data_IF_937628298573
#
_entry.id   IF_937628298573
#
_cell.length_a   1.000
_cell.length_b   1.000
_cell.length_c   1.000
_cell.angle_alpha   90.00
_cell.angle_beta   90.00
_cell.angle_gamma   90.00
#
_symmetry.space_group_name_H-M   'P 1'
#
loop_
_entity.id
_entity.type
_entity.pdbx_description
1 polymer ?
#
# COMPACT_ATOMS: atom_id res chain seq x y z
N UNK A 1 -14.16 -21.88 19.08
CA UNK A 1 -13.57 -22.18 17.63
C UNK A 1 -12.22 -22.05 18.38
N UNK A 2 -11.50 -23.06 17.67
CA UNK A 2 -9.65 -23.07 17.94
C UNK A 2 -9.54 -23.19 16.48
N UNK A 3 -8.18 -22.71 16.31
CA UNK A 3 -7.70 -22.59 14.85
C UNK A 3 -6.82 -24.40 14.55
N UNK A 4 -7.12 -24.91 13.86
CA UNK A 4 -6.40 -26.03 13.91
C UNK A 4 -5.31 -26.58 12.53
N UNK A 5 -5.58 -25.63 11.67
CA UNK A 5 -4.56 -25.42 10.47
C UNK A 5 -4.74 -23.72 9.89
N UNK A 6 -2.95 -23.68 9.52
CA UNK A 6 -2.59 -22.46 9.13
C UNK A 6 -2.16 -22.93 7.05
N UNK A 7 -2.56 -22.18 5.83
CA UNK A 7 -2.07 -22.48 4.89
C UNK A 7 -1.83 -21.19 4.37
N UNK A 8 -1.02 -21.34 3.36
CA UNK A 8 0.05 -19.83 2.86
C UNK A 8 -0.30 -20.71 1.25
N UNK A 9 -0.44 -19.68 0.46
CA UNK A 9 -0.35 -20.31 -0.79
C UNK A 9 -0.12 -18.72 -1.75
N UNK A 10 1.19 -18.82 -2.10
CA UNK A 10 2.05 -17.48 -2.75
C UNK A 10 1.35 -17.50 -4.74
N UNK A 11 0.90 -16.24 -4.73
CA UNK A 11 -0.10 -16.04 -6.10
C UNK A 11 0.93 -15.39 -6.85
N UNK A 12 1.03 -15.10 -8.29
CA UNK A 12 1.81 -14.50 -8.94
C UNK A 12 0.24 -13.46 -9.87
N UNK A 13 0.30 -12.19 -9.51
CA UNK A 13 -0.79 -11.34 -10.52
C UNK A 13 0.25 -10.57 -11.13
N UNK A 14 -0.54 -10.83 -12.61
CA UNK A 14 0.46 -9.79 -14.20
C UNK A 14 -0.03 -8.98 -14.09
N UNK A 15 1.18 -8.00 -14.01
CA UNK A 15 0.87 -6.52 -14.50
C UNK A 15 0.99 -6.27 -15.87
N UNK A 16 0.44 -5.34 -16.88
CA UNK A 16 0.19 -4.94 -18.12
C UNK A 16 1.46 -4.21 -18.51
N UNK A 17 2.41 -3.65 -17.75
CA UNK A 17 3.43 -2.88 -18.16
C UNK A 17 4.16 -3.34 -16.81
N UNK A 18 5.92 -3.06 -17.04
CA UNK A 18 6.37 -3.07 -15.30
C UNK A 18 6.28 -1.19 -14.84
N UNK A 19 6.04 -1.48 -13.39
CA UNK A 19 5.91 -0.60 -13.01
C UNK A 19 7.50 0.02 -11.97
N UNK A 20 7.13 1.43 -12.77
CA UNK A 20 8.67 2.30 -11.73
C UNK A 20 7.86 3.15 -10.58
N UNK A 21 9.25 3.08 -9.74
CA UNK A 21 9.24 3.38 -8.43
C UNK A 21 10.31 4.20 -7.97
N UNK A 22 10.75 4.81 -6.98
CA UNK A 22 12.02 5.04 -6.13
C UNK A 22 13.15 4.29 -6.02
N UNK A 23 12.45 3.06 -5.15
CA UNK A 23 12.91 1.79 -4.86
C UNK A 23 13.09 0.43 -6.04
N UNK A 24 13.04 1.08 -6.86
CA UNK A 24 13.39 -0.04 -8.44
C UNK A 24 11.85 -0.13 -9.04
N UNK A 25 11.36 -1.42 -9.58
CA UNK A 25 10.67 -2.12 -10.37
C UNK A 25 9.84 -2.87 -10.39
N UNK A 26 8.55 -2.95 -10.69
CA UNK A 26 7.68 -4.20 -10.59
C UNK A 26 8.07 -4.58 -11.67
N UNK A 27 8.21 -5.83 -12.13
CA UNK A 27 8.83 -6.21 -12.94
C UNK A 27 7.78 -6.90 -13.53
N UNK A 28 6.62 -6.38 -14.40
CA UNK A 28 5.70 -6.96 -14.92
C UNK A 28 4.46 -8.33 -13.83
N UNK A 29 4.81 -8.09 -12.61
CA UNK A 29 4.15 -9.36 -11.69
C UNK A 29 3.97 -8.26 -10.25
N UNK A 30 3.08 -8.62 -9.34
CA UNK A 30 2.86 -8.54 -8.24
C UNK A 30 2.51 -10.05 -7.41
N UNK A 31 3.57 -10.35 -6.76
CA UNK A 31 3.52 -11.27 -5.64
C UNK A 31 2.88 -10.99 -4.14
N UNK A 32 1.57 -12.17 -4.11
CA UNK A 32 0.64 -11.95 -3.22
C UNK A 32 0.86 -13.27 -2.66
N UNK A 33 0.22 -13.23 -1.28
CA UNK A 33 0.10 -14.74 -0.59
C UNK A 33 -1.03 -14.35 -0.03
N UNK A 34 -1.84 -15.64 -0.16
CA UNK A 34 -3.11 -16.20 0.40
C UNK A 34 -3.30 -16.24 1.90
N UNK A 35 -3.93 -15.92 2.62
CA UNK A 35 -3.36 -17.24 3.83
C UNK A 35 -4.64 -17.66 4.02
N UNK A 36 -5.22 -18.85 4.05
CA UNK A 36 -6.41 -19.43 4.83
C UNK A 36 -6.04 -20.38 6.46
N UNK A 37 -6.85 -20.32 6.99
CA UNK A 37 -7.37 -20.13 8.69
C UNK A 37 -8.11 -21.18 9.16
N UNK A 38 -7.94 -22.58 9.12
CA UNK A 38 -9.04 -23.64 9.40
C UNK A 38 -9.02 -23.59 10.69
N UNK A 39 -10.54 -24.01 10.61
CA UNK A 39 -11.22 -24.19 12.23
C UNK A 39 -11.50 -25.73 13.14
N UNK A 40 -11.68 -26.03 14.27
CA UNK A 40 -12.44 -26.86 14.95
C UNK A 40 -14.01 -26.94 14.38
N UNK A 41 -14.75 -26.11 14.03
CA UNK A 41 -15.95 -25.35 13.93
C UNK A 41 -16.12 -25.78 12.51
N UNK A 42 -15.43 -25.84 11.42
CA UNK A 42 -14.96 -26.24 9.87
C UNK A 42 -14.94 -24.93 8.83
N UNK A 43 -14.99 -23.97 9.79
CA UNK A 43 -14.61 -22.30 9.27
C UNK A 43 -13.40 -22.20 8.78
N UNK A 44 -13.33 -21.50 7.60
CA UNK A 44 -11.84 -21.08 6.81
C UNK A 44 -11.75 -19.31 6.84
N UNK A 45 -10.94 -19.00 7.25
CA UNK A 45 -10.82 -17.53 7.46
C UNK A 45 -9.87 -17.13 6.38
N UNK A 46 -9.97 -16.15 5.75
CA UNK A 46 -9.14 -15.84 4.85
C UNK A 46 -8.28 -13.95 4.95
N UNK A 47 -6.96 -14.56 4.56
CA UNK A 47 -6.14 -13.17 4.80
C UNK A 47 -5.78 -12.94 3.64
N UNK A 48 -4.54 -12.01 4.11
CA UNK A 48 -3.36 -11.60 2.24
C UNK A 48 -2.26 -11.05 3.00
N UNK A 49 -1.21 -11.54 2.33
CA UNK A 49 0.13 -10.34 2.64
C UNK A 49 0.47 -10.09 1.69
N UNK A 50 0.68 -8.80 1.12
CA UNK A 50 1.69 -8.50 0.41
C UNK A 50 3.12 -7.81 0.38
N UNK A 51 4.31 -8.69 -0.53
CA UNK A 51 5.71 -9.00 -0.36
C UNK A 51 6.10 -10.36 0.21
N UNK A 52 7.21 -10.34 0.57
CA UNK A 52 7.54 -11.85 1.38
C UNK A 52 8.07 -12.63 -0.11
N UNK A 53 7.69 -12.74 -1.04
CA UNK A 53 7.78 -13.51 -2.23
C UNK A 53 7.23 -14.91 -2.16
N UNK A 54 7.90 -15.91 -2.65
CA UNK A 54 8.34 -17.25 -2.12
C UNK A 54 8.99 -17.52 -0.96
N UNK A 55 9.48 -16.93 -0.01
CA UNK A 55 9.45 -17.36 0.81
C UNK A 55 8.10 -16.65 1.99
N UNK A 56 7.54 -16.65 2.08
CA UNK A 56 6.40 -15.73 2.88
C UNK A 56 5.55 -17.51 3.36
N UNK A 57 5.23 -18.11 2.50
CA UNK A 57 4.44 -19.79 2.49
C UNK A 57 5.57 -20.71 3.66
N UNK A 58 6.74 -19.99 4.00
CA UNK A 58 7.49 -20.87 4.92
C UNK A 58 7.40 -20.19 6.36
N UNK A 59 7.21 -18.82 6.42
CA UNK A 59 7.26 -17.82 7.74
C UNK A 59 5.89 -18.48 8.32
N UNK A 60 4.33 -18.47 7.03
CA UNK A 60 3.28 -18.84 7.60
C UNK A 60 3.50 -20.18 8.10
N UNK A 61 4.29 -21.17 7.13
CA UNK A 61 4.39 -22.70 8.34
C UNK A 61 4.99 -22.47 9.84
N UNK A 62 6.39 -21.81 9.68
CA UNK A 62 6.15 -21.72 11.08
C UNK A 62 5.99 -21.34 12.06
N UNK A 63 4.55 -20.08 11.77
CA UNK A 63 3.51 -19.95 12.91
C UNK A 63 2.70 -20.83 13.16
N UNK A 64 2.39 -21.70 12.59
CA UNK A 64 1.32 -22.51 12.98
C UNK A 64 1.46 -23.10 14.23
N UNK A 65 3.14 -23.21 14.48
CA UNK A 65 3.23 -24.02 16.10
C UNK A 65 3.00 -22.81 17.40
N UNK A 66 2.79 -21.50 16.88
CA UNK A 66 2.06 -20.67 17.90
C UNK A 66 0.79 -20.39 17.99
N UNK A 67 -0.02 -20.85 17.03
CA UNK A 67 -1.00 -20.23 16.71
C UNK A 67 -2.21 -21.93 17.02
N UNK A 68 -2.13 -22.85 16.70
CA UNK A 68 -2.54 -23.74 16.38
C UNK A 68 -3.19 -24.27 18.09
N UNK A 69 -4.51 -24.96 17.74
CA UNK A 69 -5.30 -24.62 19.38
C UNK A 69 -5.44 -23.02 20.13
N UNK A 70 -5.38 -21.81 19.58
CA UNK A 70 -5.26 -20.12 19.86
C UNK A 70 -6.72 -20.19 19.45
N UNK A 71 -7.46 -19.46 19.52
CA UNK A 71 -8.88 -18.93 19.83
C UNK A 71 -8.99 -17.89 19.32
N UNK A 72 -9.16 -17.89 17.81
CA UNK A 72 -9.09 -16.15 16.94
C UNK A 72 -9.78 -15.60 17.20
N UNK A 73 -10.76 -15.15 18.07
CA UNK A 73 -11.36 -14.17 18.99
C UNK A 73 -10.15 -13.50 19.62
N UNK A 74 -9.40 -14.09 20.05
CA UNK A 74 -8.09 -13.47 21.05
C UNK A 74 -7.26 -12.67 20.38
N UNK A 75 -7.55 -11.70 19.68
CA UNK A 75 -6.78 -11.01 18.47
C UNK A 75 -5.64 -10.20 19.66
N UNK A 76 -5.39 -10.01 20.49
CA UNK A 76 -4.48 -9.41 20.99
C UNK A 76 -3.15 -10.57 21.33
N UNK A 77 -3.83 -11.52 22.43
CA UNK A 77 -3.11 -12.80 22.63
C UNK A 77 -2.28 -13.07 21.66
N UNK A 78 -2.98 -13.51 20.09
CA UNK A 78 -2.12 -12.96 19.09
C UNK A 78 -1.03 -12.71 18.71
N UNK A 79 -1.60 -10.62 18.75
CA UNK A 79 -0.39 -9.98 18.45
C UNK A 79 0.69 -10.27 19.28
N UNK A 80 0.32 -10.37 21.02
CA UNK A 80 1.50 -10.61 21.73
C UNK A 80 2.29 -11.81 21.50
N UNK A 81 1.97 -12.80 21.32
CA UNK A 81 2.81 -13.78 20.78
C UNK A 81 3.29 -14.13 19.40
N UNK A 82 2.86 -13.42 18.59
CA UNK A 82 3.72 -13.02 17.14
C UNK A 82 4.76 -12.07 17.58
N UNK A 83 4.47 -10.72 17.84
CA UNK A 83 4.98 -9.59 17.77
C UNK A 83 6.64 -9.88 18.66
N UNK A 84 6.13 -10.92 20.17
CA UNK A 84 7.45 -11.23 21.02
C UNK A 84 8.02 -12.43 20.67
N UNK A 85 8.06 -13.59 20.06
CA UNK A 85 8.98 -14.62 20.12
C UNK A 85 10.44 -14.42 20.15
N UNK A 86 10.59 -13.09 19.39
CA UNK A 86 12.30 -12.97 19.40
C UNK A 86 12.92 -11.54 19.70
N UNK A 87 13.86 -10.82 20.17
CA UNK A 87 14.24 -9.74 20.83
C UNK A 87 15.04 -9.27 19.07
N UNK A 88 14.06 -9.94 17.79
CA UNK A 88 14.80 -9.40 16.95
C UNK A 88 13.72 -8.25 16.44
N UNK A 89 15.19 -7.22 15.55
CA UNK A 89 14.51 -5.60 14.80
C UNK A 89 13.96 -5.81 13.46
N UNK A 90 14.63 -7.46 12.68
CA UNK A 90 14.47 -7.43 11.19
C UNK A 90 13.46 -8.47 11.34
N UNK A 91 12.32 -8.49 11.70
CA UNK A 91 11.37 -9.24 11.07
C UNK A 91 10.20 -8.83 10.93
N UNK A 92 9.85 -9.49 9.59
CA UNK A 92 8.40 -8.91 8.74
C UNK A 92 7.01 -9.22 9.30
N UNK A 93 7.20 -9.29 10.71
CA UNK A 93 6.02 -10.16 11.67
C UNK A 93 4.59 -8.73 11.43
N UNK A 94 4.87 -7.77 11.07
CA UNK A 94 3.35 -7.20 11.32
C UNK A 94 3.31 -7.33 10.03
N UNK A 95 3.61 -7.74 8.91
CA UNK A 95 2.60 -8.11 7.83
C UNK A 95 2.46 -9.46 7.98
N UNK A 96 2.89 -10.35 8.27
CA UNK A 96 2.02 -11.51 8.97
C UNK A 96 1.51 -11.52 10.03
N UNK A 97 1.06 -10.70 10.79
CA UNK A 97 0.57 -10.33 11.63
C UNK A 97 -0.69 -9.86 11.36
N UNK A 98 -0.60 -8.85 10.34
CA UNK A 98 -1.75 -8.54 9.46
C UNK A 98 -2.65 -9.15 8.32
N UNK A 99 -1.56 -10.56 7.68
CA UNK A 99 -2.52 -11.51 7.21
C UNK A 99 -3.34 -12.72 8.32
N UNK A 100 -2.48 -12.70 9.41
CA UNK A 100 -3.77 -13.49 9.93
C UNK A 100 -4.91 -13.10 10.67
N UNK A 101 -4.53 -11.65 11.26
CA UNK A 101 -5.82 -10.73 11.68
C UNK A 101 -6.70 -10.64 10.87
N UNK A 102 -6.58 -10.80 9.90
CA UNK A 102 -7.63 -10.68 8.36
C UNK A 102 -8.36 -11.83 8.54
N UNK A 103 -7.75 -12.89 8.51
CA UNK A 103 -8.10 -14.12 8.55
C UNK A 103 -9.14 -14.33 9.64
N UNK A 104 -8.81 -14.27 10.82
CA UNK A 104 -9.41 -14.19 12.28
C UNK A 104 -10.95 -13.18 12.15
N UNK A 105 -10.27 -12.03 11.36
CA UNK A 105 -11.49 -11.24 11.56
C UNK A 105 -12.71 -11.51 10.67
N UNK A 106 -12.42 -12.23 9.55
CA UNK A 106 -13.27 -13.45 8.65
C UNK A 106 -13.67 -14.27 9.25
N UNK A 107 -12.53 -15.56 10.32
CA UNK A 107 -13.72 -16.24 11.14
C UNK A 107 -14.49 -15.66 11.66
N UNK A 108 -14.39 -14.56 12.29
CA UNK A 108 -15.11 -13.95 13.39
C UNK A 108 -16.75 -13.30 12.83
N UNK A 109 -16.46 -13.33 11.71
CA UNK A 109 -17.64 -12.59 10.77
C UNK A 109 -18.68 -13.36 10.32
N UNK A 110 -17.94 -14.57 9.74
CA UNK A 110 -18.66 -15.67 9.59
C UNK A 110 -19.22 -16.57 11.01
N UNK A 111 -18.81 -16.79 11.37
CA UNK A 111 -19.27 -17.09 13.20
C UNK A 111 -20.61 -15.94 13.51
N UNK A 112 -20.16 -15.16 13.58
CA UNK A 112 -21.55 -14.50 13.86
C UNK A 112 -22.50 -13.81 12.98
N UNK A 113 -21.99 -14.30 11.71
CA UNK A 113 -23.40 -14.00 10.39
C UNK A 113 -23.09 -12.17 10.05
N UNK A 114 -21.93 -11.58 10.42
CA UNK A 114 -22.19 -10.04 9.90
C UNK A 114 -20.55 -10.09 9.21
N UNK A 115 -20.54 -8.66 8.46
CA UNK A 115 -19.77 -8.29 7.65
C UNK A 115 -18.70 -7.68 8.77
N UNK A 116 -17.45 -7.94 8.64
CA UNK A 116 -16.16 -7.36 9.57
C UNK A 116 -16.06 -6.00 9.71
N UNK A 117 -16.74 -5.24 8.74
CA UNK A 117 -17.05 -3.98 9.07
C UNK A 117 -17.63 -3.75 10.20
N UNK A 118 -18.77 -4.15 10.80
CA UNK A 118 -19.68 -4.09 11.74
C UNK A 118 -18.70 -4.37 13.39
N UNK A 119 -17.78 -5.42 12.76
CA UNK A 119 -16.83 -6.06 13.98
C UNK A 119 -15.76 -4.99 14.64
N UNK A 120 -15.63 -4.11 13.00
CA UNK A 120 -14.54 -2.71 13.34
C UNK A 120 -15.27 -1.42 14.07
N UNK A 121 -16.45 -1.29 14.21
CA UNK A 121 -17.43 -0.24 15.06
C UNK A 121 -18.08 -0.14 14.26
N UNK A 122 -18.46 -0.64 12.42
CA UNK A 122 -20.04 -0.04 11.55
C UNK A 122 -19.13 0.38 10.41
N UNK A 123 -20.11 0.41 9.52
CA UNK A 123 -19.63 1.11 8.22
C UNK A 123 -20.39 2.30 8.13
N UNK A 124 -19.10 3.17 8.00
CA UNK A 124 -19.38 4.46 7.92
C UNK A 124 -19.29 5.31 6.23
N UNK A 125 -19.47 4.18 5.36
CA UNK A 125 -20.11 4.99 3.99
C UNK A 125 -20.07 3.43 3.10
N UNK A 126 -21.27 3.57 2.00
CA UNK A 126 -21.52 2.60 1.45
C UNK A 126 -20.57 2.48 0.05
N UNK A 127 -20.20 3.25 -0.45
CA UNK A 127 -19.27 3.20 -1.22
C UNK A 127 -18.27 4.25 -1.11
N UNK A 128 -16.88 3.64 -0.90
CA UNK A 128 -15.81 4.24 -0.80
C UNK A 128 -15.09 4.37 -2.33
N UNK A 129 -14.46 5.78 -2.87
CA UNK A 129 -13.81 5.98 -3.64
C UNK A 129 -12.69 5.87 -4.41
N UNK A 130 -12.04 5.07 -5.32
CA UNK A 130 -10.64 5.02 -5.21
C UNK A 130 -9.99 5.66 -6.20
N UNK A 131 -8.96 5.89 -6.02
CA UNK A 131 -7.47 6.59 -6.69
C UNK A 131 -7.49 6.00 -7.59
N UNK A 132 -7.09 6.32 -9.13
CA UNK A 132 -6.08 6.40 -10.14
C UNK A 132 -5.06 6.16 -9.86
N UNK A 133 -3.86 4.82 -9.46
CA UNK A 133 -2.63 4.63 -9.02
C UNK A 133 -1.68 5.02 -10.40
N UNK A 134 -1.01 6.18 -11.04
CA UNK A 134 -0.61 6.34 -12.13
C UNK A 134 0.86 5.80 -11.66
N UNK A 135 1.50 5.50 -12.56
CA UNK A 135 3.00 4.63 -12.50
C UNK A 135 3.69 5.33 -13.95
N UNK A 136 5.00 6.16 -13.63
CA UNK A 136 6.31 5.95 -14.71
C UNK A 136 5.89 4.11 -14.86
N UNK A 137 6.21 3.61 -16.53
CA UNK A 137 6.40 2.37 -16.85
C UNK A 137 6.98 2.07 -17.77
N UNK A 138 7.73 1.23 -17.83
CA UNK A 138 8.61 0.96 -18.95
C UNK A 138 7.34 0.00 -19.91
N UNK A 139 7.84 -0.12 -21.19
CA UNK A 139 7.15 -1.12 -22.38
C UNK A 139 7.39 -2.45 -21.62
N UNK A 140 6.02 -3.20 -21.66
CA UNK A 140 5.99 -4.99 -22.06
C UNK A 140 6.93 -5.04 -22.55
N UNK A 141 8.02 -5.93 -22.34
CA UNK A 141 8.48 -6.84 -22.98
C UNK A 141 8.23 -7.44 -24.32
N UNK A 142 7.56 -8.00 -24.31
CA UNK A 142 6.92 -8.87 -24.77
C UNK A 142 5.78 -8.43 -26.11
N UNK A 143 4.88 -7.34 -25.83
CA UNK A 143 4.40 -6.43 -26.44
C UNK A 143 4.85 -5.43 -26.93
N UNK A 144 5.39 -4.72 -26.40
CA UNK A 144 5.83 -3.42 -26.87
C UNK A 144 5.32 -2.11 -25.97
N UNK A 145 3.68 -2.28 -25.80
CA UNK A 145 2.99 -1.51 -24.96
C UNK A 145 2.89 -1.09 -23.62
N UNK A 146 2.43 -0.35 -22.95
CA UNK A 146 2.22 0.19 -21.81
C UNK A 146 3.47 0.97 -21.47
N UNK A 147 3.91 1.51 -22.36
CA UNK A 147 5.22 2.72 -22.17
C UNK A 147 4.36 4.37 -21.21
N UNK A 148 5.06 4.61 -20.29
CA UNK A 148 4.41 5.67 -19.88
C UNK A 148 6.19 6.70 -18.98
N UNK A 149 6.14 6.97 -19.71
CA UNK A 149 7.80 8.13 -19.62
C UNK A 149 8.00 9.65 -19.61
N UNK A 150 6.34 10.26 -20.63
CA UNK A 150 6.39 11.28 -20.95
C UNK A 150 5.24 12.08 -20.38
N UNK A 151 4.81 13.47 -20.21
CA UNK A 151 3.70 14.03 -19.92
C UNK A 151 2.74 13.58 -20.53
N UNK A 152 2.71 13.66 -21.93
CA UNK A 152 1.65 13.11 -23.24
C UNK A 152 0.91 11.61 -22.54
N UNK A 153 2.09 10.85 -22.48
CA UNK A 153 1.62 9.30 -22.06
C UNK A 153 1.41 9.12 -20.83
N UNK A 154 1.53 10.03 -19.66
CA UNK A 154 1.08 9.63 -18.36
C UNK A 154 -0.41 10.46 -18.29
N UNK A 155 -0.71 11.28 -19.05
CA UNK A 155 -1.94 12.08 -19.04
C UNK A 155 -2.99 11.50 -19.74
N UNK A 156 -2.41 10.79 -21.60
CA UNK A 156 -3.25 9.73 -21.61
C UNK A 156 -3.67 8.23 -21.22
N UNK A 157 -2.62 8.21 -20.43
CA UNK A 157 -3.28 6.81 -19.74
C UNK A 157 -3.96 7.73 -18.53
N UNK A 158 -3.82 8.42 -17.37
CA UNK A 158 -4.79 8.68 -16.78
C UNK A 158 -6.05 9.20 -17.38
N UNK A 159 -6.11 9.35 -18.36
CA UNK A 159 -7.43 9.59 -18.89
C UNK A 159 -8.24 8.30 -19.50
N UNK A 160 -7.46 7.20 -20.06
CA UNK A 160 -7.94 6.17 -20.11
C UNK A 160 -8.53 5.18 -18.70
N UNK A 161 -7.94 5.20 -17.87
CA UNK A 161 -8.03 5.16 -16.59
C UNK A 161 -9.88 6.02 -16.13
N UNK A 162 -9.67 7.41 -16.24
CA UNK A 162 -10.65 7.83 -16.02
C UNK A 162 -12.06 7.34 -16.91
N UNK A 163 -12.00 7.21 -17.94
CA UNK A 163 -12.69 6.65 -19.12
C UNK A 163 -13.26 5.54 -18.93
N UNK A 164 -12.42 4.80 -18.02
CA UNK A 164 -12.92 2.78 -17.81
C UNK A 164 -13.10 2.53 -16.71
N UNK A 165 -13.08 3.53 -15.59
CA UNK A 165 -13.57 3.20 -14.18
C UNK A 165 -14.01 4.98 -13.42
N UNK A 166 -14.18 5.90 -13.84
CA UNK A 166 -14.38 7.03 -13.24
C UNK A 166 -14.11 7.41 -12.32
N UNK A 167 -12.55 7.38 -12.38
CA UNK A 167 -11.70 7.94 -11.44
C UNK A 167 -11.99 9.34 -11.31
N UNK A 168 -11.79 9.88 -10.04
CA UNK A 168 -11.89 11.60 -10.04
C UNK A 168 -11.16 12.10 -9.08
N UNK A 169 -9.44 11.01 -8.65
CA UNK A 169 -8.66 11.55 -7.68
C UNK A 169 -7.74 10.51 -8.32
N UNK A 170 -5.91 11.23 -8.46
CA UNK A 170 -5.25 10.76 -9.19
C UNK A 170 -3.90 10.96 -8.10
N UNK A 171 -3.13 9.43 -7.93
CA UNK A 171 -2.03 9.18 -7.37
C UNK A 171 -1.23 9.28 -8.09
N UNK A 172 0.49 10.17 -8.12
CA UNK A 172 1.30 9.88 -9.06
C UNK A 172 2.53 8.88 -8.26
N UNK A 173 2.93 7.88 -9.10
CA UNK A 173 4.23 7.77 -7.65
C UNK A 173 5.46 8.09 -8.79
N UNK A 174 6.09 9.06 -7.80
CA UNK A 174 7.40 9.66 -8.23
C UNK A 174 8.31 8.88 -8.04
N UNK A 175 9.82 9.63 -7.78
CA UNK A 175 10.85 9.90 -7.49
C UNK A 175 11.86 8.77 -8.33
N UNK A 176 11.18 8.30 -9.59
CA UNK A 176 11.68 7.79 -10.84
C UNK A 176 13.10 8.56 -11.68
N UNK A 177 12.22 9.67 -11.74
CA UNK A 177 13.28 10.82 -12.48
C UNK A 177 13.54 11.94 -11.48
N UNK A 178 14.14 13.08 -12.76
CA UNK A 178 14.75 14.58 -11.72
C UNK A 178 13.66 15.29 -11.48
N UNK A 179 13.14 15.47 -9.97
CA UNK A 179 12.12 16.14 -9.39
C UNK A 179 11.60 17.39 -10.46
N UNK A 180 12.58 17.97 -11.34
CA UNK A 180 11.81 19.31 -11.91
C UNK A 180 10.74 18.33 -13.15
N UNK A 181 11.23 17.49 -13.71
CA UNK A 181 10.57 16.77 -14.64
C UNK A 181 9.28 16.02 -14.61
N UNK A 182 9.40 15.55 -13.24
CA UNK A 182 8.14 14.90 -12.50
C UNK A 182 7.10 15.84 -12.02
N UNK A 183 7.76 17.32 -11.90
CA UNK A 183 6.88 18.38 -11.67
C UNK A 183 5.85 18.52 -13.00
N UNK A 184 6.59 18.96 -13.92
CA UNK A 184 6.18 18.58 -15.21
C UNK A 184 5.16 18.36 -15.81
N UNK A 185 5.07 16.70 -15.36
CA UNK A 185 4.79 15.75 -15.75
C UNK A 185 3.23 15.95 -14.94
N UNK A 186 3.40 16.13 -14.01
CA UNK A 186 2.33 16.66 -12.58
C UNK A 186 1.63 17.55 -13.08
N UNK A 187 2.14 18.72 -13.10
CA UNK A 187 1.30 19.62 -13.90
C UNK A 187 0.50 19.38 -15.01
N UNK A 188 1.02 18.70 -15.91
CA UNK A 188 0.38 18.20 -17.27
C UNK A 188 -0.84 17.67 -16.65
N UNK A 189 -0.83 16.74 -16.17
CA UNK A 189 -1.80 15.58 -15.38
C UNK A 189 -2.75 16.60 -14.71
N UNK A 190 -2.33 17.56 -13.71
CA UNK A 190 -3.61 18.57 -13.11
C UNK A 190 -4.03 19.33 -14.12
N UNK A 191 -3.29 20.34 -15.26
CA UNK A 191 -3.91 20.96 -15.65
C UNK A 191 -5.23 20.52 -17.11
N UNK A 192 -4.74 19.06 -17.45
CA UNK A 192 -5.77 18.35 -18.48
C UNK A 192 -6.89 17.60 -17.72
N UNK A 193 -6.70 17.60 -16.10
CA UNK A 193 -7.81 16.41 -15.82
C UNK A 193 -8.37 17.28 -14.35
N UNK A 194 -7.63 18.57 -14.08
CA UNK A 194 -8.01 18.75 -12.45
C UNK A 194 -8.94 20.19 -13.20
N UNK A 195 -8.91 21.20 -14.06
CA UNK A 195 -10.00 21.96 -13.78
C UNK A 195 -9.66 23.37 -12.77
N UNK A 196 -8.76 23.57 -11.98
CA UNK A 196 -8.75 24.25 -11.08
C UNK A 196 -8.85 23.54 -9.23
N UNK A 197 -8.42 24.71 -8.46
CA UNK A 197 -8.56 24.04 -7.01
C UNK A 197 -9.62 23.99 -6.41
N UNK A 198 -11.09 24.66 -7.03
CA UNK A 198 -12.42 24.75 -6.59
C UNK A 198 -13.19 23.65 -7.06
N UNK A 199 -12.84 22.91 -8.54
CA UNK A 199 -13.49 21.64 -9.28
C UNK A 199 -12.68 21.28 -9.65
N UNK A 200 -13.13 19.98 -10.25
CA UNK A 200 -12.86 18.83 -11.30
C UNK A 200 -11.54 17.57 -10.16
N UNK A 201 -11.12 17.08 -10.53
CA UNK A 201 -10.15 15.85 -9.87
C UNK A 201 -9.08 16.47 -8.68
N UNK A 202 -8.80 15.57 -7.83
CA UNK A 202 -8.08 15.82 -7.20
C UNK A 202 -6.63 14.72 -7.46
N UNK A 203 -5.65 15.30 -7.06
CA UNK A 203 -3.73 15.32 -6.67
C UNK A 203 -3.06 14.44 -6.22
N UNK A 204 -2.34 13.93 -5.87
CA UNK A 204 -1.51 13.12 -4.88
C UNK A 204 0.16 12.68 -5.85
N UNK A 205 0.89 13.04 -4.78
CA UNK A 205 2.39 13.06 -5.53
C UNK A 205 3.27 12.05 -4.40
N UNK A 206 3.92 11.29 -4.63
CA UNK A 206 4.49 10.24 -4.09
C UNK A 206 5.80 9.76 -4.39
N UNK A 207 6.83 10.46 -4.04
CA UNK A 207 8.16 10.40 -4.55
C UNK A 207 9.02 9.50 -3.43
N UNK A 208 7.76 8.84 -2.90
CA UNK A 208 8.66 8.04 -1.31
C UNK A 208 9.86 8.03 -1.23
N UNK A 209 10.06 8.92 0.06
CA UNK A 209 11.78 9.66 0.61
C UNK A 209 12.57 9.75 -0.09
N UNK A 210 12.48 9.94 -1.60
CA UNK A 210 14.25 10.19 -2.07
C UNK A 210 14.27 11.58 -2.44
N UNK A 211 13.48 12.42 -1.87
CA UNK A 211 13.90 14.21 -2.11
C UNK A 211 14.54 14.92 -1.23
N UNK A 212 15.08 15.68 -1.04
CA UNK A 212 15.96 16.66 -0.08
C UNK A 212 14.80 17.43 0.45
N UNK A 213 15.02 17.88 1.65
CA UNK A 213 13.81 18.61 2.27
C UNK A 213 13.68 19.94 1.39
N UNK A 214 14.72 20.47 1.05
CA UNK A 214 14.57 21.37 -0.15
C UNK A 214 13.63 21.26 -1.43
N UNK A 215 13.96 20.22 -2.09
CA UNK A 215 13.13 19.45 -3.24
C UNK A 215 11.97 19.32 -3.22
N UNK A 216 11.41 18.77 -1.93
CA UNK A 216 9.83 18.73 -1.09
C UNK A 216 9.51 20.12 -1.28
N UNK A 217 9.95 21.22 -0.83
CA UNK A 217 9.31 22.41 -0.43
C UNK A 217 8.91 23.23 -1.88
N UNK A 218 10.25 22.97 -2.44
CA UNK A 218 10.33 23.50 -3.93
C UNK A 218 8.85 22.88 -4.61
N UNK A 219 8.40 21.78 -4.69
CA UNK A 219 7.91 21.48 -5.63
C UNK A 219 6.41 21.16 -4.82
N UNK A 220 6.38 21.22 -3.81
CA UNK A 220 4.94 21.92 -2.73
C UNK A 220 4.72 23.05 -3.35
N UNK A 221 5.59 24.21 -3.08
CA UNK A 221 5.40 25.67 -3.55
C UNK A 221 4.89 25.52 -4.97
N UNK A 222 5.58 24.86 -5.91
CA UNK A 222 5.32 24.67 -7.51
C UNK A 222 3.81 23.97 -8.00
N UNK A 223 3.53 23.44 -6.86
CA UNK A 223 1.79 22.97 -7.25
C UNK A 223 0.65 23.25 -5.93
N UNK A 224 0.85 24.73 -5.28
CA UNK A 224 -0.35 25.69 -4.62
C UNK A 224 -1.32 25.30 -5.40
N UNK A 225 -1.42 25.68 -6.69
CA UNK A 225 -2.49 26.10 -7.86
C UNK A 225 -3.00 25.09 -7.59
N UNK A 226 -2.27 23.71 -7.40
CA UNK A 226 -2.93 22.56 -8.12
C UNK A 226 -3.97 22.21 -6.97
N UNK A 227 -4.96 21.45 -7.14
CA UNK A 227 -5.80 21.20 -6.41
C UNK A 227 -5.51 19.32 -5.43
N UNK A 228 -4.15 19.36 -5.26
CA UNK A 228 -3.33 18.45 -4.30
C UNK A 228 -3.83 18.25 -2.74
N UNK A 229 -4.59 17.14 -2.93
CA UNK A 229 -5.24 16.43 -1.31
C UNK A 229 -4.05 16.49 -0.61
N UNK A 230 -2.47 15.94 -0.74
CA UNK A 230 -1.35 15.44 0.03
C UNK A 230 0.15 14.94 -0.68
N UNK A 231 1.02 15.88 -0.75
CA UNK A 231 2.68 15.54 -0.88
C UNK A 231 2.95 14.02 0.26
N UNK A 232 2.87 13.11 -0.38
CA UNK A 232 3.05 11.25 0.51
C UNK A 232 4.85 11.47 0.48
N UNK A 233 4.88 11.43 1.77
CA UNK A 233 6.51 10.36 2.03
C UNK A 233 7.63 11.25 1.29
N UNK A 234 7.43 12.69 1.17
CA UNK A 234 8.62 13.06 0.19
C UNK A 234 10.08 13.44 0.35
N UNK A 235 10.46 13.59 1.73
CA UNK A 235 11.81 13.16 2.17
C UNK A 235 11.65 11.93 2.97
N UNK A 236 13.02 11.33 3.34
CA UNK A 236 13.52 9.76 4.12
C UNK A 236 12.69 10.05 5.53
N UNK A 237 11.81 9.66 5.97
CA UNK A 237 11.06 9.50 7.23
C UNK A 237 11.99 9.66 8.71
N UNK A 238 11.43 11.10 9.25
CA UNK A 238 12.88 11.20 10.01
C UNK A 238 13.07 9.79 11.17
N UNK A 239 13.88 9.20 11.69
CA UNK A 239 14.09 8.09 12.47
C UNK A 239 13.14 8.30 13.54
N UNK A 240 12.16 7.85 13.55
CA UNK A 240 11.17 7.96 14.67
C UNK A 240 11.71 7.32 15.61
N UNK A 241 12.81 6.85 16.10
CA UNK A 241 13.87 6.07 16.68
C UNK A 241 15.01 6.83 17.13
N UNK A 242 14.95 8.04 16.62
CA UNK A 242 15.89 8.85 16.92
C UNK A 242 15.49 9.38 18.53
N UNK A 243 16.40 9.70 18.59
CA UNK A 243 16.38 10.17 21.04
C UNK A 243 15.28 11.05 20.82
N UNK A 244 14.77 11.81 21.18
CA UNK A 244 13.86 13.01 21.58
C UNK A 244 14.76 14.31 22.05
N UNK A 245 16.23 13.59 22.41
CA UNK A 245 16.65 14.53 23.01
C UNK A 245 18.41 14.62 21.91
N UNK A 246 18.22 14.13 20.56
CA UNK A 246 18.90 14.25 19.52
C UNK A 246 19.00 15.68 19.16
N UNK A 247 19.78 16.32 18.99
CA UNK A 247 19.92 17.49 18.56
C UNK A 247 19.65 18.02 17.32
N UNK A 248 19.88 16.40 16.66
CA UNK A 248 19.94 16.48 15.36
C UNK A 248 18.88 16.79 14.08
N UNK A 249 17.46 16.22 15.24
CA UNK A 249 16.27 16.40 14.93
C UNK A 249 16.13 17.81 15.14
N UNK A 250 15.13 18.83 14.14
CA UNK A 250 14.74 19.68 14.51
C UNK A 250 13.38 19.96 15.71
N UNK A 251 13.54 20.58 16.72
CA UNK A 251 12.62 20.95 17.59
C UNK A 251 11.08 21.37 16.78
N UNK A 252 9.95 20.41 16.76
CA UNK A 252 8.76 20.92 15.69
C UNK A 252 8.26 20.55 14.66
N UNK A 253 9.14 19.20 14.44
CA UNK A 253 8.71 18.07 13.15
C UNK A 253 7.63 16.64 14.40
N UNK A 254 6.82 17.76 15.00
CA UNK A 254 5.67 16.63 15.97
C UNK A 254 4.43 16.59 14.63
N UNK A 255 3.92 15.46 14.35
CA UNK A 255 2.74 15.60 13.63
C UNK A 255 1.50 15.95 14.44
#
# INVERSE_FOLDING_TARGET
MKITDIRATTVTVPLEAPLRHANGCHWGRFVRTVVEVETDEGLVGLGEMGGGGESAEAVFRAMKSYLVGHDPARLEEMRFRLANPTASLYNNRTQVLAALEFACLDLLGQKWGVPVHDILGGRLQERVPFAAYLFFRYADPRTGAGEVRTAEQLVAHARELKGRHGFTAHKLKGGVFHPDYELECYRALAGELGGGPARGDSFRFDPNGVWSTEQAIRFGQAVEDVRNDYLEDPTIPNNRWADPGDSRVPAGTGF
#
